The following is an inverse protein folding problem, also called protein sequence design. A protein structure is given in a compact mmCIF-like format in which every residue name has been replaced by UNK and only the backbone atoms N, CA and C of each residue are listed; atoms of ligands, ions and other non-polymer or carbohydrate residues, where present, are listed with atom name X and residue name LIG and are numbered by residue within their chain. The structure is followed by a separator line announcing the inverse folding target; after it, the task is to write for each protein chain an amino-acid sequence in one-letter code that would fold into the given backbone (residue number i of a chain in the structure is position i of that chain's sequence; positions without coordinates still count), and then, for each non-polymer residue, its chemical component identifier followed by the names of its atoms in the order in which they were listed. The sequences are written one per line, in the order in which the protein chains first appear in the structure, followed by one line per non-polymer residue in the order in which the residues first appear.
data_IF_933664140204
#
_entry.id   IF_933664140204
#
_cell.length_a   1.000
_cell.length_b   1.000
_cell.length_c   1.000
_cell.angle_alpha   90.00
_cell.angle_beta   90.00
_cell.angle_gamma   90.00
#
_symmetry.space_group_name_H-M   'P 1'
#
loop_
_entity.id
_entity.type
_entity.pdbx_description
1 polymer ?
#
# COMPACT_ATOMS: atom_id res chain seq x y z
N UNK A 1 -37.24 -13.12 1.50
CA UNK A 1 -36.13 -13.12 1.16
C UNK A 1 -35.02 -14.30 1.75
N UNK A 2 -34.78 -14.87 0.71
CA UNK A 2 -33.83 -16.40 1.12
C UNK A 2 -32.57 -15.63 1.26
N UNK A 3 -32.60 -15.97 2.55
CA UNK A 3 -31.20 -15.83 3.31
C UNK A 3 -30.24 -16.61 2.49
N UNK A 4 -29.08 -15.57 1.55
CA UNK A 4 -28.41 -16.90 0.56
C UNK A 4 -27.24 -17.14 1.66
N UNK A 5 -27.25 -18.68 1.92
CA UNK A 5 -26.33 -19.03 2.78
C UNK A 5 -24.73 -19.35 2.61
N UNK A 6 -24.85 -19.17 1.14
CA UNK A 6 -23.55 -18.79 0.73
C UNK A 6 -22.56 -17.72 1.35
N UNK A 7 -23.30 -16.13 1.28
CA UNK A 7 -22.95 -15.10 1.94
C UNK A 7 -23.32 -15.27 3.45
N UNK A 8 -23.84 -16.06 3.91
CA UNK A 8 -24.15 -16.23 5.52
C UNK A 8 -22.71 -16.64 5.98
N UNK A 9 -21.70 -17.37 5.20
CA UNK A 9 -20.66 -18.20 5.06
C UNK A 9 -19.39 -17.34 5.22
N UNK A 10 -19.51 -17.12 3.70
CA UNK A 10 -18.32 -16.24 3.23
C UNK A 10 -18.03 -14.82 3.62
N UNK A 11 -18.76 -14.15 4.65
CA UNK A 11 -18.28 -13.04 5.14
C UNK A 11 -17.79 -13.07 6.39
N UNK A 12 -18.01 -14.37 7.48
CA UNK A 12 -17.11 -14.76 7.94
C UNK A 12 -15.64 -15.44 8.15
N UNK A 13 -16.00 -15.84 7.10
CA UNK A 13 -14.53 -16.71 6.20
C UNK A 13 -13.57 -15.55 5.83
N UNK A 14 -14.31 -14.32 5.30
CA UNK A 14 -13.30 -13.58 4.51
C UNK A 14 -12.73 -12.33 5.74
N UNK A 15 -13.50 -12.37 6.87
CA UNK A 15 -13.42 -11.31 8.32
C UNK A 15 -12.22 -12.07 8.79
N UNK A 16 -12.56 -13.59 8.83
CA UNK A 16 -11.35 -14.32 9.54
C UNK A 16 -10.20 -13.97 8.68
N UNK A 17 -10.08 -14.34 7.72
CA UNK A 17 -8.73 -14.19 6.76
C UNK A 17 -8.19 -12.68 6.90
N UNK A 18 -9.06 -11.71 7.22
CA UNK A 18 -8.36 -10.37 7.14
C UNK A 18 -7.59 -9.94 9.11
N UNK A 19 -8.52 -10.58 9.54
CA UNK A 19 -8.00 -10.74 11.08
C UNK A 19 -6.71 -11.29 10.69
N UNK A 20 -6.60 -12.58 10.15
CA UNK A 20 -5.03 -13.35 10.84
C UNK A 20 -3.95 -12.56 9.69
N UNK A 21 -4.37 -11.87 8.07
CA UNK A 21 -3.54 -10.91 8.03
C UNK A 21 -3.17 -9.72 8.76
N UNK A 22 -4.09 -9.05 9.05
CA UNK A 22 -3.64 -8.01 10.25
C UNK A 22 -2.96 -8.05 11.50
N UNK A 23 -3.28 -9.43 12.20
CA UNK A 23 -2.64 -10.10 13.00
C UNK A 23 -0.96 -10.78 12.74
N UNK A 24 -0.68 -11.36 11.37
CA UNK A 24 0.43 -11.24 11.02
C UNK A 24 1.45 -10.16 10.61
N UNK A 25 0.50 -9.04 9.89
CA UNK A 25 1.35 -7.67 9.83
C UNK A 25 1.75 -7.51 10.81
N UNK A 26 1.12 -7.07 12.08
CA UNK A 26 1.38 -6.39 13.25
C UNK A 26 2.45 -7.24 13.69
N UNK A 27 2.40 -8.65 13.51
CA UNK A 27 3.49 -9.24 14.47
C UNK A 27 4.68 -9.35 13.91
N UNK A 28 4.95 -8.92 12.48
CA UNK A 28 5.71 -8.61 11.36
C UNK A 28 6.48 -7.67 11.80
N UNK A 29 5.99 -5.77 11.98
CA UNK A 29 6.03 -4.80 12.13
C UNK A 29 6.83 -4.45 13.42
N UNK A 30 5.80 -5.71 14.55
CA UNK A 30 6.45 -5.61 15.65
C UNK A 30 8.08 -6.21 15.71
N UNK A 31 7.97 -7.24 14.97
CA UNK A 31 9.71 -8.16 14.82
C UNK A 31 10.49 -6.96 14.37
N UNK A 32 10.05 -6.37 13.37
CA UNK A 32 10.88 -5.20 12.76
C UNK A 32 11.18 -4.26 13.56
N UNK A 33 10.40 -3.70 14.39
CA UNK A 33 10.36 -2.73 15.43
C UNK A 33 11.68 -3.16 16.03
N UNK A 34 11.65 -3.98 16.47
CA UNK A 34 12.68 -4.61 17.79
C UNK A 34 13.89 -4.79 17.04
N UNK A 35 14.52 -5.19 15.93
CA UNK A 35 15.19 -5.01 14.70
C UNK A 35 15.78 -3.73 14.38
N UNK A 36 15.02 -3.10 14.71
CA UNK A 36 15.64 -1.37 14.24
C UNK A 36 15.81 -0.36 14.89
N UNK A 37 15.32 -0.89 16.64
CA UNK A 37 15.88 -0.76 17.92
C UNK A 37 17.37 -0.67 18.20
N UNK A 38 17.68 -2.25 17.80
CA UNK A 38 19.10 -2.69 17.91
C UNK A 38 19.54 -1.99 16.99
N UNK A 39 19.50 -1.74 16.18
CA UNK A 39 20.12 -0.25 15.08
C UNK A 39 20.61 0.95 15.40
N UNK A 40 19.60 1.11 16.67
CA UNK A 40 19.38 2.91 16.37
C UNK A 40 18.87 4.13 15.83
N UNK A 41 18.00 2.72 14.74
CA UNK A 41 17.07 3.89 13.65
C UNK A 41 15.76 3.18 13.61
N UNK A 42 15.24 3.94 14.92
CA UNK A 42 13.35 2.76 14.98
C UNK A 42 12.83 4.11 14.17
N UNK A 43 13.06 4.92 13.20
CA UNK A 43 12.55 6.08 12.65
C UNK A 43 12.22 5.25 11.30
N UNK A 44 12.96 4.31 10.77
CA UNK A 44 13.20 3.61 9.48
C UNK A 44 11.61 3.15 9.71
N UNK A 45 11.23 2.08 10.67
CA UNK A 45 10.06 1.42 10.40
C UNK A 45 9.01 2.30 9.69
N UNK A 46 8.28 3.05 10.36
CA UNK A 46 7.51 4.14 9.68
C UNK A 46 7.51 4.29 7.84
N UNK A 47 9.07 4.68 8.15
CA UNK A 47 9.31 5.25 6.32
C UNK A 47 9.02 4.07 5.95
N UNK A 48 10.14 2.44 6.07
CA UNK A 48 9.58 1.33 5.23
C UNK A 48 8.06 1.08 4.68
N UNK A 49 7.04 1.51 6.17
CA UNK A 49 6.10 0.74 5.95
C UNK A 49 5.11 2.01 5.16
N UNK A 50 5.22 2.49 4.91
CA UNK A 50 4.59 3.97 4.30
C UNK A 50 5.35 3.56 2.96
N UNK A 51 6.21 3.61 2.59
CA UNK A 51 6.84 3.31 1.02
C UNK A 51 6.36 1.69 0.52
N UNK A 52 6.67 1.01 1.52
CA UNK A 52 5.49 -0.70 1.16
C UNK A 52 4.03 -0.32 0.77
N UNK A 53 3.50 0.21 1.45
CA UNK A 53 2.02 0.75 0.97
C UNK A 53 2.21 1.83 0.21
N UNK A 54 3.19 2.26 -0.41
CA UNK A 54 3.10 3.18 -1.56
C UNK A 54 3.06 2.28 -2.91
N UNK A 55 4.20 1.41 -2.16
CA UNK A 55 4.60 0.39 -3.67
C UNK A 55 3.54 -0.56 -4.10
N UNK A 56 3.15 -0.94 -3.03
CA UNK A 56 1.83 -2.24 -3.30
C UNK A 56 0.42 -0.99 -3.51
N UNK A 57 0.05 -0.16 -3.20
CA UNK A 57 -0.63 0.36 -4.06
C UNK A 57 -0.71 0.53 -5.34
N UNK A 58 0.48 1.14 -5.70
CA UNK A 58 0.93 1.78 -7.19
C UNK A 58 0.93 -0.14 -8.15
N UNK A 59 0.84 -1.04 -7.41
CA UNK A 59 1.58 -1.99 -8.27
C UNK A 59 -0.32 -2.59 -8.05
N UNK A 60 -0.96 -2.80 -7.59
CA UNK A 60 -2.23 -3.33 -7.55
C UNK A 60 -3.26 -2.23 -8.31
N UNK A 61 -3.44 -0.92 -7.96
CA UNK A 61 -4.20 -0.08 -8.37
C UNK A 61 -3.96 0.08 -10.11
N UNK A 62 -2.65 -0.26 -10.57
CA UNK A 62 -2.44 0.10 -12.18
C UNK A 62 -3.58 -0.97 -12.45
N UNK A 63 -3.61 -2.41 -12.28
CA UNK A 63 -4.50 -3.57 -12.86
C UNK A 63 -5.90 -3.24 -12.36
N UNK A 64 -6.59 -2.68 -11.15
CA UNK A 64 -7.46 -2.12 -10.34
C UNK A 64 -8.57 -0.57 -11.12
N UNK A 65 -7.50 0.03 -11.87
CA UNK A 65 -7.77 1.24 -12.20
C UNK A 65 -8.24 0.63 -13.96
N UNK A 66 -7.35 -0.35 -14.66
CA UNK A 66 -7.05 -1.06 -15.62
C UNK A 66 -8.90 -1.55 -16.10
N UNK A 67 -8.88 -2.12 -14.89
CA UNK A 67 -10.67 -3.47 -14.98
C UNK A 67 -11.44 -1.99 -14.51
N UNK A 68 -11.27 -1.13 -13.94
CA UNK A 68 -12.37 0.07 -13.58
C UNK A 68 -12.94 0.54 -14.73
N UNK A 69 -12.05 0.98 -15.27
CA UNK A 69 -12.09 2.07 -16.56
C UNK A 69 -12.02 1.24 -18.20
N UNK A 70 -12.07 0.02 -18.20
CA UNK A 70 -11.85 -0.41 -19.33
C UNK A 70 -13.07 -2.05 -19.53
N UNK A 71 -13.21 -2.45 -18.24
CA UNK A 71 -13.48 -3.91 -18.24
C UNK A 71 -15.13 -3.75 -17.52
N UNK A 72 -15.43 -3.21 -16.39
CA UNK A 72 -16.43 -2.71 -15.89
C UNK A 72 -17.66 -2.63 -16.64
N UNK A 73 -18.51 -3.08 -16.55
CA UNK A 73 -20.12 -3.57 -16.79
C UNK A 73 -20.76 -2.45 -16.68
N UNK A 74 -20.05 -1.43 -15.56
CA UNK A 74 -21.38 -0.43 -15.07
C UNK A 74 -20.90 0.74 -16.44
N UNK A 75 -20.01 0.78 -17.10
CA UNK A 75 -19.40 1.53 -18.08
C UNK A 75 -20.83 1.73 -19.13
N UNK A 76 -21.29 0.62 -19.36
CA UNK A 76 -22.10 0.29 -20.54
C UNK A 76 -23.05 1.11 -20.12
N UNK A 77 -23.88 0.47 -18.72
CA UNK A 77 -25.03 1.43 -17.81
C UNK A 77 -24.50 3.03 -17.69
N UNK A 78 -23.64 3.21 -17.48
CA UNK A 78 -23.00 4.70 -17.69
C UNK A 78 -23.14 5.78 -18.47
N UNK A 79 -23.06 4.85 -19.80
CA UNK A 79 -23.31 5.20 -20.89
C UNK A 79 -24.46 6.28 -21.98
N UNK A 80 -26.03 5.74 -20.98
CA UNK A 80 -27.23 5.56 -21.02
C UNK A 80 -27.26 7.79 -20.21
N UNK A 81 -26.60 7.69 -18.94
CA UNK A 81 -26.86 8.40 -18.33
C UNK A 81 -25.97 10.18 -18.59
N UNK A 82 -26.22 11.41 -18.54
CA UNK A 82 -25.92 12.63 -18.75
C UNK A 82 -24.74 12.91 -18.46
N UNK A 83 -23.56 11.92 -18.17
CA UNK A 83 -22.51 12.48 -16.98
C UNK A 83 -21.54 12.66 -18.35
N UNK A 84 -20.56 13.09 -17.54
CA UNK A 84 -19.60 13.81 -17.83
C UNK A 84 -18.21 12.82 -17.72
N UNK A 85 -17.20 12.91 -18.68
CA UNK A 85 -16.00 12.15 -18.27
C UNK A 85 -15.04 12.54 -17.03
N UNK A 86 -15.34 13.38 -16.54
CA UNK A 86 -14.60 13.84 -15.87
C UNK A 86 -15.42 12.91 -14.55
N UNK A 87 -16.76 13.27 -14.28
CA UNK A 87 -17.28 13.07 -13.47
C UNK A 87 -17.47 11.22 -12.85
N UNK A 88 -17.43 10.69 -14.05
CA UNK A 88 -16.77 9.08 -14.26
C UNK A 88 -15.39 8.71 -13.66
N UNK A 89 -14.62 9.23 -14.26
CA UNK A 89 -13.34 9.43 -13.93
C UNK A 89 -13.05 9.37 -12.11
N UNK A 90 -13.40 10.53 -11.36
CA UNK A 90 -13.45 10.72 -10.41
C UNK A 90 -14.25 9.86 -9.24
N UNK A 91 -15.55 8.85 -10.13
CA UNK A 91 -16.41 7.94 -9.41
C UNK A 91 -15.17 6.73 -9.16
N UNK A 92 -14.67 5.87 -10.66
CA UNK A 92 -13.78 4.87 -10.56
C UNK A 92 -11.90 5.69 -9.82
N UNK A 93 -11.95 6.80 -9.80
CA UNK A 93 -10.59 6.91 -8.90
C UNK A 93 -11.07 6.68 -7.34
N UNK A 94 -11.85 7.15 -6.84
CA UNK A 94 -12.65 6.78 -5.61
C UNK A 94 -12.97 5.63 -5.26
N UNK A 95 -13.42 4.59 -6.03
CA UNK A 95 -13.70 3.12 -5.90
C UNK A 95 -12.64 2.70 -5.85
N UNK A 96 -11.31 2.92 -6.65
CA UNK A 96 -10.21 1.91 -6.75
C UNK A 96 -9.74 2.19 -5.26
N UNK A 97 -9.31 4.05 -4.61
CA UNK A 97 -9.29 4.81 -3.93
C UNK A 97 -9.68 4.00 -2.37
N UNK A 98 -10.92 3.65 -2.05
CA UNK A 98 -11.20 3.09 -1.06
C UNK A 98 -10.94 1.65 -1.02
N UNK A 99 -10.63 1.34 -2.18
CA UNK A 99 -10.31 -0.28 -1.86
C UNK A 99 -8.76 -0.37 -1.38
N UNK A 100 -8.28 0.60 -1.77
CA UNK A 100 -6.72 0.35 -1.65
C UNK A 100 -6.61 1.31 -0.38
N UNK A 101 -7.29 1.62 0.35
CA UNK A 101 -7.05 2.70 1.44
C UNK A 101 -7.08 1.58 2.99
N UNK A 102 -8.10 0.45 2.42
CA UNK A 102 -7.98 -0.27 3.40
C UNK A 102 -6.64 -1.17 3.64
N UNK A 103 -6.22 -1.63 2.46
CA UNK A 103 -4.62 -2.08 2.39
C UNK A 103 -3.18 -1.67 3.37
N UNK A 104 -3.42 -0.79 2.52
CA UNK A 104 -2.66 0.49 3.29
C UNK A 104 -2.72 0.81 4.56
N UNK A 105 -3.41 1.17 4.99
CA UNK A 105 -4.04 1.66 6.53
C UNK A 105 -3.39 0.42 7.46
N UNK A 106 -3.72 -0.97 6.88
CA UNK A 106 -3.04 -2.39 7.29
C UNK A 106 -2.00 -2.30 7.13
N UNK A 107 -1.16 -1.78 6.29
CA UNK A 107 0.12 -1.83 6.29
C UNK A 107 1.03 -0.68 7.14
N UNK A 108 0.64 0.48 6.95
CA UNK A 108 1.23 1.60 7.72
C UNK A 108 0.93 2.15 8.84
N UNK A 109 -0.49 1.88 8.98
CA UNK A 109 -0.88 2.46 10.53
C UNK A 109 -0.52 2.05 11.67
N UNK A 110 -0.64 0.14 11.59
CA UNK A 110 -0.01 -0.05 12.96
C UNK A 110 1.95 0.39 12.86
N UNK A 111 2.62 0.40 12.24
CA UNK A 111 3.94 0.65 12.07
C UNK A 111 4.17 2.46 12.69
N UNK A 112 3.46 3.52 11.89
CA UNK A 112 3.57 4.41 12.59
C UNK A 112 2.70 4.85 13.96
N UNK A 113 1.10 3.66 13.92
CA UNK A 113 1.03 4.01 15.69
C UNK A 113 2.36 3.40 16.72
N UNK A 114 2.83 2.69 16.26
CA UNK A 114 3.78 1.43 17.17
C UNK A 114 4.97 2.25 18.00
N UNK A 115 5.61 3.13 16.17
CA UNK A 115 6.64 3.99 16.44
C UNK A 115 5.92 5.40 17.60
N UNK A 116 5.02 5.85 17.37
CA UNK A 116 4.70 6.74 18.29
C UNK A 116 4.26 6.42 19.36
N UNK A 117 3.84 5.43 19.96
CA UNK A 117 3.92 4.53 21.78
C UNK A 117 5.01 4.94 21.92
N UNK A 118 6.13 3.97 21.60
CA UNK A 118 7.40 3.77 22.43
C UNK A 118 8.47 4.89 22.48
N UNK A 119 8.03 6.18 21.21
CA UNK A 119 9.34 7.12 21.03
C UNK A 119 8.23 8.49 21.96
N UNK A 120 7.18 8.44 22.84
CA UNK A 120 6.46 9.16 23.34
C UNK A 120 5.92 10.78 22.54
N UNK A 121 5.28 10.09 21.33
CA UNK A 121 5.03 11.13 20.59
C UNK A 121 3.77 11.86 21.18
N UNK A 122 4.41 13.03 21.10
CA UNK A 122 3.03 14.08 21.21
C UNK A 122 1.63 13.64 20.52
N UNK A 123 0.82 14.33 20.93
CA UNK A 123 -0.86 14.05 20.49
C UNK A 123 -1.16 14.73 19.51
N UNK A 124 -0.04 15.85 19.03
CA UNK A 124 -0.27 16.53 17.59
C UNK A 124 0.49 15.63 16.23
N UNK A 125 1.33 14.60 16.80
CA UNK A 125 1.94 13.28 15.66
C UNK A 125 1.21 12.35 15.43
N UNK A 126 0.46 12.49 16.52
CA UNK A 126 -1.24 11.83 15.86
C UNK A 126 -1.93 12.67 14.94
N UNK A 127 -2.79 13.81 15.53
CA UNK A 127 -3.32 14.67 14.30
C UNK A 127 -2.54 14.51 13.02
N UNK A 128 -1.19 14.85 13.09
CA UNK A 128 -0.50 14.94 11.48
C UNK A 128 -0.79 13.87 10.70
N UNK A 129 -0.23 12.07 11.82
CA UNK A 129 -0.26 11.05 11.24
C UNK A 129 -1.76 10.68 10.20
N UNK A 130 -2.80 11.16 10.77
CA UNK A 130 -4.29 10.49 10.19
C UNK A 130 -4.95 11.47 8.81
N UNK A 131 -4.23 12.37 8.27
CA UNK A 131 -4.55 13.15 6.84
C UNK A 131 -3.63 12.43 6.11
N UNK A 132 -2.15 12.01 6.75
CA UNK A 132 -1.00 11.59 5.86
C UNK A 132 -1.50 10.08 5.34
N UNK A 133 -1.72 9.46 6.85
CA UNK A 133 -2.20 8.14 5.99
C UNK A 133 -3.49 7.98 4.94
N UNK A 134 -4.34 9.03 5.15
CA UNK A 134 -5.24 8.68 4.35
C UNK A 134 -5.19 9.30 3.08
N UNK A 135 -4.05 10.26 2.86
CA UNK A 135 -3.88 10.91 1.33
C UNK A 135 -2.34 9.72 0.78
N UNK A 136 -1.92 8.92 1.38
CA UNK A 136 -0.58 8.31 1.24
C UNK A 136 -1.02 6.95 -0.11
N UNK A 137 -2.28 6.91 -0.55
CA UNK A 137 -2.65 5.99 -2.03
C UNK A 137 -3.00 7.22 -3.12
N UNK A 138 -3.05 8.65 -2.75
CA UNK A 138 -3.19 9.20 -3.66
C UNK A 138 -2.19 9.47 -4.93
N UNK A 139 -1.12 9.98 -4.63
CA UNK A 139 0.13 9.48 -5.37
C UNK A 139 -0.07 7.99 -6.24
N UNK A 140 0.31 7.18 -5.72
CA UNK A 140 0.34 5.51 -6.38
C UNK A 140 -1.23 5.62 -7.38
N UNK A 141 -2.12 6.82 -6.97
CA UNK A 141 -3.43 5.72 -7.60
C UNK A 141 -3.28 7.03 -8.99
N UNK A 142 -2.89 8.76 -8.84
CA UNK A 142 -2.61 9.28 -9.69
C UNK A 142 -1.71 8.43 -10.72
N UNK A 143 -0.64 8.16 -10.82
CA UNK A 143 -0.14 7.50 -11.69
C UNK A 143 -0.76 6.03 -12.34
N UNK A 144 -1.50 5.77 -11.33
CA UNK A 144 -2.04 4.27 -11.91
C UNK A 144 -2.74 4.60 -12.78
N UNK A 145 -3.12 5.91 -12.94
CA UNK A 145 -4.81 6.43 -13.52
C UNK A 145 -4.19 6.67 -14.82
N UNK A 146 -2.64 7.33 -14.98
CA UNK A 146 -2.11 8.06 -15.78
C UNK A 146 -1.75 6.98 -16.85
N UNK A 147 -0.89 6.08 -15.80
CA UNK A 147 -0.62 4.78 -16.60
C UNK A 147 -1.66 3.71 -17.08
N UNK A 148 -2.85 3.42 -16.99
CA UNK A 148 -4.01 3.11 -17.07
C UNK A 148 -4.45 3.99 -18.22
N UNK A 149 -4.29 4.86 -18.09
CA UNK A 149 -5.05 6.01 -19.06
C UNK A 149 -4.20 5.66 -20.49
N UNK A 150 -3.04 5.49 -20.76
CA UNK A 150 -1.80 5.41 -21.30
C UNK A 150 -1.55 3.83 -22.58
N UNK A 151 -2.09 2.86 -20.92
CA UNK A 151 -1.91 1.26 -21.82
C UNK A 151 -3.52 1.29 -22.08
N UNK A 152 -4.57 1.80 -22.00
CA UNK A 152 -5.75 1.67 -22.70
C UNK A 152 -5.83 2.30 -24.26
N UNK A 153 -4.78 3.03 -24.16
CA UNK A 153 -4.53 3.71 -25.97
C UNK A 153 -4.50 2.50 -26.78
N UNK A 154 -3.71 1.19 -26.47
CA UNK A 154 -3.02 0.42 -26.89
C UNK A 154 -4.21 -0.51 -27.19
N UNK A 155 -5.24 -0.07 -28.15
CA UNK A 155 -6.54 -1.28 -28.38
C UNK A 155 -6.46 -2.38 -28.52
N UNK A 156 -5.23 -3.16 -28.45
CA UNK A 156 -4.39 -4.70 -28.54
C UNK A 156 -5.15 -5.07 -27.50
N UNK A 157 -4.70 -4.47 -26.44
CA UNK A 157 -4.50 -4.49 -24.42
C UNK A 157 -5.75 -4.76 -24.51
N UNK A 158 -7.23 -4.77 -24.70
CA UNK A 158 -8.01 -4.22 -24.13
C UNK A 158 -9.15 -5.37 -24.49
N UNK A 159 -8.91 -6.47 -26.02
CA UNK A 159 -8.98 -7.12 -26.39
C UNK A 159 -9.03 -8.34 -25.80
N UNK A 160 -7.90 -8.57 -24.54
CA UNK A 160 -7.36 -9.61 -23.84
C UNK A 160 -7.65 -9.95 -22.62
N UNK A 161 -8.35 -9.25 -21.58
CA UNK A 161 -8.57 -8.70 -20.13
C UNK A 161 -7.82 -9.95 -19.51
N UNK A 162 -8.38 -11.46 -19.98
CA UNK A 162 -7.88 -12.33 -19.49
C UNK A 162 -6.66 -12.74 -18.79
N UNK A 163 -5.72 -12.34 -20.27
CA UNK A 163 -4.45 -12.28 -20.10
C UNK A 163 -3.71 -11.53 -19.22
N UNK A 164 -4.06 -10.32 -19.30
CA UNK A 164 -3.54 -9.13 -18.23
C UNK A 164 -3.83 -9.50 -16.65
N UNK A 165 -4.80 -10.34 -16.91
CA UNK A 165 -5.63 -10.71 -14.86
C UNK A 165 -4.86 -11.75 -14.76
N UNK A 166 -4.13 -12.68 -15.50
CA UNK A 166 -3.28 -13.87 -15.47
C UNK A 166 -1.63 -13.48 -15.58
N UNK A 167 -1.55 -12.58 -16.30
CA UNK A 167 0.23 -11.73 -16.39
C UNK A 167 0.48 -11.50 -14.81
N UNK A 168 -0.59 -10.59 -14.38
CA UNK A 168 -0.50 -9.57 -12.86
C UNK A 168 -0.61 -10.71 -12.30
N UNK A 169 -1.04 -11.24 -11.98
CA UNK A 169 -1.13 -12.96 -11.16
C UNK A 169 0.16 -13.46 -11.22
N UNK A 170 0.56 -13.82 -12.45
CA UNK A 170 1.59 -14.79 -12.29
C UNK A 170 2.74 -13.90 -12.38
N UNK A 171 3.03 -12.38 -12.35
CA UNK A 171 4.56 -11.72 -11.82
C UNK A 171 4.14 -11.39 -10.77
N UNK A 172 3.11 -10.71 -9.97
CA UNK A 172 3.15 -11.22 -8.22
C UNK A 172 3.28 -12.60 -7.74
N UNK A 173 2.74 -13.56 -7.84
CA UNK A 173 3.02 -14.86 -7.99
C UNK A 173 5.06 -15.24 -8.32
N UNK A 174 5.56 -14.58 -9.20
CA UNK A 174 6.72 -15.00 -9.57
C UNK A 174 7.84 -14.20 -8.46
N UNK A 175 7.09 -12.90 -8.90
CA UNK A 175 7.67 -11.96 -7.23
C UNK A 175 7.75 -12.26 -6.25
N UNK A 176 7.07 -12.56 -5.68
CA UNK A 176 6.66 -13.38 -4.18
C UNK A 176 7.40 -15.06 -4.20
N UNK A 177 7.40 -15.63 -5.04
CA UNK A 177 8.46 -16.67 -5.30
C UNK A 177 9.52 -16.46 -5.32
N UNK A 178 10.13 -15.61 -6.26
CA UNK A 178 11.55 -15.54 -6.11
C UNK A 178 12.06 -14.52 -5.07
N UNK A 179 11.20 -13.61 -4.41
CA UNK A 179 11.47 -13.28 -2.70
C UNK A 179 11.97 -14.35 -1.73
N UNK A 180 10.88 -15.23 -1.80
CA UNK A 180 10.91 -16.59 -0.97
C UNK A 180 12.29 -17.38 -1.01
N UNK A 181 12.01 -17.70 -2.47
CA UNK A 181 13.59 -18.17 -3.08
C UNK A 181 14.60 -17.78 -2.44
N UNK A 182 15.21 -16.32 -2.41
CA UNK A 182 16.22 -15.80 -2.27
C UNK A 182 16.72 -15.46 -1.09
N UNK A 183 15.28 -15.31 0.12
CA UNK A 183 15.55 -14.70 1.79
C UNK A 183 15.18 -16.36 2.36
N UNK A 184 14.48 -16.74 1.73
CA UNK A 184 13.80 -18.12 3.63
C UNK A 184 14.79 -19.04 3.30
N UNK A 185 16.04 -19.38 2.20
CA UNK A 185 17.16 -20.44 3.32
C UNK A 185 18.31 -19.43 3.57
N UNK A 186 18.29 -18.67 3.49
CA UNK A 186 19.17 -17.60 4.38
C UNK A 186 18.66 -17.48 5.72
N UNK A 187 17.48 -17.87 5.89
CA UNK A 187 17.20 -17.68 7.19
C UNK A 187 17.56 -18.81 8.17
N UNK A 188 18.24 -18.98 9.01
CA UNK A 188 18.96 -20.21 10.28
C UNK A 188 17.10 -20.40 10.37
N UNK A 189 16.99 -21.30 11.40
CA UNK A 189 15.77 -21.89 11.72
C UNK A 189 15.88 -21.72 13.10
N UNK A 190 16.78 -21.04 13.72
CA UNK A 190 16.83 -20.32 15.27
C UNK A 190 17.04 -19.23 15.07
N UNK A 191 16.45 -18.35 13.69
CA UNK A 191 17.07 -17.05 13.66
C UNK A 191 16.65 -16.39 14.44
N UNK A 192 17.31 -15.11 15.61
CA UNK A 192 16.44 -14.25 16.54
C UNK A 192 16.67 -13.06 15.88
N UNK A 193 15.83 -12.04 16.85
CA UNK A 193 16.49 -10.60 16.82
C UNK A 193 17.52 -9.85 16.03
N UNK A 194 18.57 -10.81 16.89
CA UNK A 194 19.84 -10.28 16.63
C UNK A 194 20.39 -10.64 14.85
N UNK A 195 20.02 -11.72 14.68
CA UNK A 195 20.24 -12.07 13.08
C UNK A 195 19.51 -11.14 11.91
N UNK A 196 18.61 -10.77 12.50
CA UNK A 196 17.71 -9.96 11.77
C UNK A 196 18.20 -8.57 11.93
N UNK A 197 18.79 -8.18 12.99
CA UNK A 197 19.31 -6.91 12.96
C UNK A 197 20.72 -7.00 12.11
N UNK A 198 21.46 -7.70 12.22
CA UNK A 198 22.71 -8.04 11.15
C UNK A 198 22.29 -7.72 9.55
N UNK A 199 21.28 -8.69 9.57
CA UNK A 199 21.38 -8.90 7.75
C UNK A 199 20.21 -7.14 7.79
N UNK A 200 19.93 -6.88 8.28
CA UNK A 200 19.21 -4.89 8.07
C UNK A 200 20.47 -4.15 8.25
N UNK A 201 21.47 -4.21 8.94
CA UNK A 201 22.56 -4.01 8.72
C UNK A 201 23.69 -3.08 7.80
N UNK A 202 23.13 -4.63 6.96
CA UNK A 202 23.74 -4.44 5.58
C UNK A 202 22.86 -3.74 4.30
N UNK A 203 21.78 -3.80 4.78
CA UNK A 203 20.53 -3.19 3.72
C UNK A 203 20.16 -1.82 4.07
N UNK A 204 20.47 -1.14 5.25
CA UNK A 204 19.88 -0.02 5.84
C UNK A 204 20.35 1.06 5.34
N UNK A 205 21.60 1.51 4.80
CA UNK A 205 22.13 2.22 4.12
C UNK A 205 21.14 2.59 2.63
N UNK A 206 20.78 1.15 2.01
CA UNK A 206 20.22 0.83 0.85
C UNK A 206 18.39 1.76 0.95
N UNK A 207 18.10 1.17 2.19
CA UNK A 207 16.62 1.58 2.44
C UNK A 207 16.69 2.98 2.86
N UNK A 208 17.72 3.65 3.78
CA UNK A 208 17.46 4.97 3.66
C UNK A 208 17.45 5.34 2.38
N UNK A 209 18.57 5.27 1.62
CA UNK A 209 18.62 5.65 0.28
C UNK A 209 17.57 5.83 -0.39
N UNK A 210 16.59 4.46 -0.59
CA UNK A 210 15.20 4.21 -1.25
C UNK A 210 14.41 5.74 -0.35
N UNK A 211 14.18 5.66 0.78
CA UNK A 211 13.12 6.31 1.23
C UNK A 211 13.33 8.07 0.98
N UNK A 212 14.60 8.37 1.11
CA UNK A 212 15.18 9.81 0.56
C UNK A 212 15.16 9.62 -1.21
N UNK A 213 14.90 8.83 -1.79
CA UNK A 213 14.93 9.05 -3.38
C UNK A 213 13.38 8.94 -3.59
N UNK A 214 12.71 8.59 -2.72
CA UNK A 214 10.97 8.60 -3.32
C UNK A 214 10.65 10.21 -2.53
N UNK A 215 10.71 11.38 -2.69
CA UNK A 215 10.66 12.36 -1.94
C UNK A 215 9.38 12.20 -1.01
N UNK A 216 8.23 11.63 -2.17
CA UNK A 216 6.84 11.56 -1.00
C UNK A 216 7.28 11.11 0.20
N UNK A 217 7.40 9.67 0.41
CA UNK A 217 7.70 9.15 1.40
C UNK A 217 8.66 9.72 2.65
N UNK A 218 9.68 10.90 2.23
CA UNK A 218 10.43 10.91 3.06
C UNK A 218 9.87 12.84 3.77
N UNK A 219 8.61 12.89 2.86
CA UNK A 219 7.89 14.17 3.37
C UNK A 219 6.93 13.19 4.02
N UNK A 220 6.24 12.30 4.00
CA UNK A 220 5.37 11.83 4.69
C UNK A 220 6.11 11.57 6.32
N UNK A 221 6.83 10.98 6.41
CA UNK A 221 7.72 10.46 7.32
C UNK A 221 8.32 12.44 8.31
N UNK A 222 8.70 12.91 7.83
CA UNK A 222 9.19 13.97 8.39
C UNK A 222 8.03 14.41 8.62
N UNK A 223 6.95 15.17 8.04
CA UNK A 223 6.09 15.69 8.42
C UNK A 223 5.05 15.20 9.28
N UNK A 224 5.02 13.66 9.53
CA UNK A 224 4.70 13.21 11.24
C UNK A 224 5.22 13.36 12.02
N UNK A 225 7.03 13.21 12.06
CA UNK A 225 7.98 13.51 12.81
C UNK A 225 7.65 14.80 13.44
N UNK A 226 7.21 15.96 12.29
CA UNK A 226 6.97 17.49 12.81
C UNK A 226 7.64 18.57 11.97
N UNK A 227 7.93 18.11 10.79
CA UNK A 227 8.65 18.99 9.96
C UNK A 227 7.33 19.38 9.41
N UNK A 228 6.85 20.65 9.37
CA UNK A 228 5.25 21.45 8.94
C UNK A 228 5.91 21.73 7.44
N UNK A 229 6.81 21.83 7.36
CA UNK A 229 7.14 22.51 5.26
C UNK A 229 6.80 20.84 4.83
N UNK A 230 7.34 19.91 5.51
CA UNK A 230 7.26 18.46 4.65
C UNK A 230 5.41 17.87 4.69
N UNK A 231 5.10 18.25 5.99
CA UNK A 231 4.09 17.90 5.85
C UNK A 231 2.61 18.80 5.09
N UNK A 232 2.92 19.82 4.58
CA UNK A 232 2.26 20.56 3.93
C UNK A 232 2.22 19.90 2.17
N UNK A 233 4.23 19.96 2.27
CA UNK A 233 4.27 19.58 0.72
C UNK A 233 3.34 18.44 0.27
N UNK A 234 4.02 16.86 1.37
CA UNK A 234 3.25 15.85 1.33
C UNK A 234 1.39 15.73 1.04
N UNK A 235 0.89 16.81 1.29
CA UNK A 235 -0.44 16.99 1.45
C UNK A 235 -0.72 17.78 -0.07
N UNK A 236 -0.01 18.79 -0.17
CA UNK A 236 0.06 19.66 -1.50
C UNK A 236 -0.09 18.75 -2.52
N UNK A 237 0.81 17.91 -2.73
CA UNK A 237 1.52 17.14 -4.03
C UNK A 237 0.70 15.88 -4.13
N UNK A 238 0.16 15.30 -3.06
CA UNK A 238 -1.06 14.17 -2.69
C UNK A 238 -2.44 14.94 -2.96
N UNK A 239 -3.04 15.96 -2.94
CA UNK A 239 -4.99 16.24 -3.10
C UNK A 239 -4.53 17.02 -4.02
N UNK A 240 -3.43 17.81 -4.89
CA UNK A 240 -3.28 18.60 -5.77
C UNK A 240 -3.43 18.13 -7.36
#
# INVERSE_FOLDING_TARGET
GKIDISRLILYPLALLGMLTLAGFVIFMEFSMFSAFEMLNAPEMLPGLAILLAMVTALLFSVFQMLAALYFSRDTASMAYLPLTSRTVLAAKWTEVYVSELLFSLLIAAPAVVLYGIHYAADWTYYLRMVPVLLAVNCIPLTISLLLASILGRFTSLTRHKEVWVVLGTVLMLVVVLGLEWSILPKIPEDADAAFFAQMLTGVQPMLRAFIHAFPPVAWAVDGIAGDWLQWLAFLAVSIG
#
